data_IF_641511566532
#
_entry.id   IF_641511566532
#
_cell.length_a   1.000
_cell.length_b   1.000
_cell.length_c   1.000
_cell.angle_alpha   90.00
_cell.angle_beta   90.00
_cell.angle_gamma   90.00
#
_symmetry.space_group_name_H-M   'P 1'
#
loop_
_entity.id
_entity.type
_entity.pdbx_description
1 polymer ?
#
# COMPACT_ATOMS: atom_id res chain seq x y z
N UNK A 1 13.47 -8.75 -27.56
CA UNK A 1 13.24 -8.93 -26.07
C UNK A 1 12.77 -8.02 -25.23
N UNK A 2 12.09 -7.82 -24.31
CA UNK A 2 11.82 -7.08 -23.05
C UNK A 2 12.94 -7.33 -21.91
N UNK A 3 13.15 -6.23 -21.37
CA UNK A 3 14.14 -6.47 -20.38
C UNK A 3 13.45 -5.54 -19.28
N UNK A 4 14.21 -5.24 -17.83
CA UNK A 4 13.43 -4.93 -16.56
C UNK A 4 13.31 -3.60 -16.90
N UNK A 5 14.27 -2.57 -18.12
CA UNK A 5 14.08 -1.01 -17.55
C UNK A 5 12.28 -0.89 -18.68
N UNK A 6 11.97 -1.83 -19.62
CA UNK A 6 11.52 -1.27 -20.59
C UNK A 6 10.09 -0.93 -19.84
N UNK A 7 9.04 -0.21 -20.16
CA UNK A 7 8.06 0.23 -19.62
C UNK A 7 6.74 -0.61 -20.17
N UNK A 8 6.30 -1.35 -18.57
CA UNK A 8 5.39 -1.94 -18.94
C UNK A 8 4.09 -1.84 -18.87
N UNK A 9 3.75 -0.42 -17.80
CA UNK A 9 2.56 -0.18 -17.58
C UNK A 9 2.82 1.85 -17.58
N UNK A 10 1.52 3.08 -18.17
CA UNK A 10 1.42 3.82 -17.78
C UNK A 10 0.33 3.59 -16.82
N UNK A 11 0.35 4.16 -15.74
CA UNK A 11 -1.15 4.64 -14.86
C UNK A 11 -1.14 5.92 -14.52
N UNK A 12 -2.43 5.87 -15.12
CA UNK A 12 -3.17 7.39 -14.67
C UNK A 12 -3.12 8.03 -12.98
N UNK A 13 -2.57 8.68 -12.49
CA UNK A 13 -2.81 9.23 -11.18
C UNK A 13 -3.86 11.09 -11.42
N UNK A 14 -4.92 11.27 -10.24
CA UNK A 14 -5.84 12.04 -10.58
C UNK A 14 -4.62 13.03 -9.36
N UNK A 15 -3.77 13.68 -10.33
CA UNK A 15 -2.73 15.09 -10.04
C UNK A 15 -3.85 16.47 -9.47
N UNK A 16 -2.99 15.99 -8.57
CA UNK A 16 -3.35 17.36 -7.51
C UNK A 16 -3.38 18.93 -7.58
N UNK A 17 -2.98 19.28 -9.16
CA UNK A 17 -2.82 20.42 -10.09
C UNK A 17 -4.22 20.48 -11.19
N UNK A 18 -4.89 19.51 -11.17
CA UNK A 18 -6.43 18.72 -12.26
C UNK A 18 -5.74 18.29 -13.58
N UNK A 19 -4.17 17.87 -13.87
CA UNK A 19 -4.30 17.12 -14.91
C UNK A 19 -3.99 15.93 -14.45
N UNK A 20 -4.24 14.82 -15.05
CA UNK A 20 -3.60 13.82 -14.91
C UNK A 20 -2.23 13.55 -15.62
N UNK A 21 -1.61 12.52 -14.48
CA UNK A 21 -0.09 12.47 -14.68
C UNK A 21 -0.12 10.63 -14.92
N UNK A 22 0.42 10.14 -16.11
CA UNK A 22 0.92 8.86 -16.00
C UNK A 22 1.92 8.25 -15.76
N UNK A 23 2.15 7.51 -14.92
CA UNK A 23 3.47 7.08 -14.01
C UNK A 23 3.51 5.88 -15.01
N UNK A 24 4.92 5.96 -15.22
CA UNK A 24 5.57 4.92 -16.01
C UNK A 24 6.29 3.82 -15.40
N UNK A 25 5.48 3.10 -15.43
CA UNK A 25 6.43 1.65 -14.48
C UNK A 25 6.89 0.39 -15.70
N UNK A 26 8.25 0.48 -15.42
CA UNK A 26 8.88 -0.79 -16.03
C UNK A 26 8.68 -1.98 -15.20
N UNK A 27 8.56 -3.14 -15.92
CA UNK A 27 8.71 -4.58 -15.65
C UNK A 27 9.79 -4.69 -14.44
N UNK A 28 11.14 -4.34 -14.35
CA UNK A 28 11.37 -4.57 -13.32
C UNK A 28 11.09 -3.27 -11.52
N UNK A 29 10.34 -2.26 -11.86
CA UNK A 29 9.57 -2.19 -11.02
C UNK A 29 8.51 -2.88 -10.05
N UNK A 30 7.55 -3.18 -11.36
CA UNK A 30 6.78 -4.17 -11.17
C UNK A 30 7.37 -5.62 -10.00
N UNK A 31 8.22 -5.90 -10.76
CA UNK A 31 8.42 -7.92 -10.34
C UNK A 31 9.04 -7.20 -9.32
N UNK A 32 9.95 -6.35 -8.94
CA UNK A 32 10.99 -6.21 -7.35
C UNK A 32 9.74 -6.06 -6.59
N UNK A 33 8.61 -5.36 -6.76
CA UNK A 33 7.52 -4.70 -5.86
C UNK A 33 6.73 -6.18 -5.63
N UNK A 34 6.55 -7.13 -6.19
CA UNK A 34 5.34 -8.11 -6.17
C UNK A 34 6.39 -9.33 -5.51
N UNK A 35 7.75 -9.80 -6.26
CA UNK A 35 8.30 -10.26 -5.37
C UNK A 35 8.75 -10.13 -4.09
N UNK A 36 9.32 -8.94 -3.45
CA UNK A 36 9.02 -8.58 -2.18
C UNK A 36 7.79 -8.72 -1.14
N UNK A 37 7.05 -8.42 -1.94
CA UNK A 37 5.78 -8.83 -1.16
C UNK A 37 5.49 -10.45 -1.02
N UNK A 38 5.24 -11.34 -2.37
CA UNK A 38 5.41 -12.30 -1.50
C UNK A 38 5.75 -13.18 -0.72
N UNK A 39 7.50 -12.80 -0.37
CA UNK A 39 8.23 -13.09 0.88
C UNK A 39 8.11 -12.26 1.90
N UNK A 40 7.64 -10.93 2.00
CA UNK A 40 7.51 -9.95 3.04
C UNK A 40 5.73 -10.95 3.73
N UNK A 41 4.98 -11.39 2.92
CA UNK A 41 3.63 -11.88 3.48
C UNK A 41 3.35 -12.99 3.39
N UNK A 42 4.65 -14.06 3.15
CA UNK A 42 4.48 -15.05 3.22
C UNK A 42 3.43 -15.90 2.44
N UNK A 43 3.40 -15.18 0.92
CA UNK A 43 2.82 -15.89 0.06
C UNK A 43 3.08 -17.64 -0.01
N UNK A 44 2.04 -18.96 0.19
CA UNK A 44 2.49 -19.98 -0.11
C UNK A 44 1.69 -20.82 -1.40
N UNK A 45 2.02 -21.74 -1.90
CA UNK A 45 1.39 -22.52 -2.82
C UNK A 45 -0.15 -22.45 -2.01
N UNK A 46 -0.51 -22.74 -1.34
CA UNK A 46 -1.47 -23.15 -0.70
C UNK A 46 -2.82 -21.83 -0.30
N UNK A 47 -2.17 -20.82 -0.17
CA UNK A 47 -3.23 -19.24 -0.36
C UNK A 47 -3.86 -19.43 -1.37
N UNK A 48 -5.14 -19.04 -1.42
CA UNK A 48 -6.32 -18.50 -2.20
C UNK A 48 -6.52 -17.43 -2.17
N UNK A 49 -6.59 -16.29 -2.82
CA UNK A 49 -6.43 -14.85 -2.74
C UNK A 49 -7.98 -14.70 -3.29
N UNK A 50 -9.04 -14.14 -2.21
CA UNK A 50 -9.69 -13.05 -2.38
C UNK A 50 -9.63 -11.66 -3.39
N UNK A 51 -10.07 -11.14 -4.54
CA UNK A 51 -9.76 -10.53 -5.04
C UNK A 51 -11.14 -9.82 -5.47
N UNK A 52 -11.19 -8.35 -4.74
CA UNK A 52 -12.64 -7.88 -5.41
C UNK A 52 -12.02 -6.02 -5.29
N UNK A 53 -10.64 -5.73 -5.85
CA UNK A 53 -10.52 -4.38 -6.14
C UNK A 53 -10.37 -4.20 -7.47
N UNK A 54 -10.89 -2.77 -7.63
CA UNK A 54 -10.75 -2.28 -9.35
C UNK A 54 -9.43 -2.54 -9.85
N UNK A 55 -9.41 -3.60 -11.08
CA UNK A 55 -7.93 -3.65 -12.22
C UNK A 55 -7.34 -2.31 -12.66
N UNK A 56 -8.01 -1.64 -12.21
CA UNK A 56 -7.37 -0.29 -13.08
C UNK A 56 -6.74 1.02 -11.77
N UNK A 57 -6.41 0.18 -10.66
CA UNK A 57 -5.20 0.82 -9.65
C UNK A 57 -4.46 -0.32 -9.85
N UNK A 58 -3.00 0.45 -9.06
CA UNK A 58 -2.07 -0.78 -9.04
C UNK A 58 -2.18 -1.61 -7.89
N UNK A 59 -3.36 -1.14 -6.68
CA UNK A 59 -3.12 -2.36 -5.79
C UNK A 59 -3.94 -3.28 -6.43
N UNK A 60 -4.93 -3.61 -7.31
CA UNK A 60 -5.59 -4.34 -7.69
C UNK A 60 -4.89 -5.03 -8.62
N UNK A 61 -4.66 -5.14 -9.55
CA UNK A 61 -3.79 -5.28 -10.70
C UNK A 61 -1.92 -5.24 -10.44
N UNK A 62 -1.23 -4.57 -9.83
CA UNK A 62 0.13 -4.33 -9.60
C UNK A 62 0.31 -5.48 -7.86
N UNK A 63 -0.41 -5.18 -7.24
CA UNK A 63 -0.04 -5.63 -5.97
C UNK A 63 -1.24 -6.95 -5.62
N UNK A 64 -2.11 -7.10 -5.76
CA UNK A 64 -2.92 -8.20 -5.73
C UNK A 64 -2.80 -9.09 -6.87
N UNK A 65 -3.40 -9.16 -7.75
CA UNK A 65 -3.21 -10.18 -8.91
C UNK A 65 -1.43 -10.77 -9.17
N UNK A 66 -0.71 -9.44 -9.08
CA UNK A 66 0.57 -9.76 -9.82
C UNK A 66 0.93 -10.77 -8.53
N UNK A 67 1.05 -10.75 -7.25
CA UNK A 67 1.76 -11.48 -6.10
C UNK A 67 1.02 -13.19 -6.82
N UNK A 68 -0.52 -12.98 -6.33
CA UNK A 68 -0.93 -14.05 -7.20
C UNK A 68 -0.67 -14.46 -8.21
N UNK A 69 -0.63 -14.10 -9.40
CA UNK A 69 -0.14 -14.54 -10.66
C UNK A 69 1.39 -15.41 -10.46
N UNK A 70 2.44 -14.77 -9.94
CA UNK A 70 3.67 -14.97 -9.72
C UNK A 70 4.19 -16.05 -8.70
N UNK A 71 3.15 -16.10 -7.69
CA UNK A 71 3.12 -16.91 -7.06
C UNK A 71 2.36 -18.59 -7.61
N UNK A 72 1.47 -18.21 -8.43
CA UNK A 72 0.89 -19.15 -9.05
C UNK A 72 -0.06 -19.97 -8.27
N UNK A 73 -1.03 -18.91 -7.30
CA UNK A 73 -2.04 -19.50 -6.48
C UNK A 73 -3.05 -18.92 -7.08
N UNK A 74 -4.55 -19.59 -6.93
CA UNK A 74 -6.13 -19.57 -7.15
C UNK A 74 -6.18 -18.19 -6.69
N UNK A 75 -7.13 -17.67 -7.41
CA UNK A 75 -7.51 -16.53 -6.96
C UNK A 75 -9.59 -16.63 -7.18
N UNK A 76 -10.23 -15.96 -6.29
CA UNK A 76 -11.33 -15.55 -6.64
C UNK A 76 -11.54 -14.29 -6.72
N UNK A 77 -12.12 -14.52 -8.17
CA UNK A 77 -12.41 -12.74 -8.76
C UNK A 77 -13.97 -12.50 -9.01
N UNK A 78 -14.11 -11.12 -7.89
CA UNK A 78 -15.12 -11.02 -7.81
C UNK A 78 -14.94 -9.35 -8.62
N UNK A 79 -15.96 -8.93 -9.71
CA UNK A 79 -15.73 -7.42 -10.53
C UNK A 79 -16.05 -6.63 -9.62
N UNK A 80 -16.40 -6.85 -8.36
CA UNK A 80 -16.84 -5.34 -7.45
C UNK A 80 -16.56 -6.26 -6.04
N UNK A 81 -16.30 -5.09 -5.08
CA UNK A 81 -17.12 -5.45 -4.22
C UNK A 81 -18.43 -5.79 -3.40
N UNK A 82 -18.83 -6.55 -2.93
CA UNK A 82 -20.45 -6.86 -2.63
C UNK A 82 -19.78 -7.71 -0.83
N UNK A 83 -20.13 -7.62 -0.06
CA UNK A 83 -20.10 -7.56 1.39
C UNK A 83 -20.95 -9.36 1.50
N UNK A 84 -21.92 -9.59 1.06
CA UNK A 84 -22.66 -10.90 1.09
C UNK A 84 -21.82 -11.89 -0.07
N UNK A 85 -21.60 -11.30 -1.05
CA UNK A 85 -20.11 -12.58 -1.68
C UNK A 85 -18.87 -12.72 -1.13
N UNK A 86 -18.47 -11.72 -0.89
CA UNK A 86 -17.70 -11.61 -0.27
C UNK A 86 -17.45 -12.99 0.66
N UNK A 87 -18.67 -12.53 1.99
CA UNK A 87 -18.70 -13.51 2.88
C UNK A 87 -19.14 -15.30 2.48
N UNK A 88 -19.86 -15.23 1.62
CA UNK A 88 -19.87 -16.46 0.79
C UNK A 88 -18.50 -16.96 0.36
N UNK A 89 -17.07 -16.13 -0.17
CA UNK A 89 -16.17 -17.21 -0.23
C UNK A 89 -15.52 -17.31 0.60
N UNK A 90 -15.55 -16.60 2.06
CA UNK A 90 -14.70 -16.66 3.03
C UNK A 90 -13.88 -18.18 3.19
N UNK A 91 -14.65 -18.75 3.49
CA UNK A 91 -14.67 -20.13 3.81
C UNK A 91 -13.22 -20.85 2.72
N UNK A 92 -13.29 -20.24 1.53
CA UNK A 92 -12.93 -20.97 0.07
C UNK A 92 -11.72 -20.39 0.51
N UNK A 93 -11.28 -19.55 1.07
CA UNK A 93 -9.65 -18.19 0.40
C UNK A 93 -9.34 -18.03 1.86
N UNK A 94 -7.91 -17.99 2.04
CA UNK A 94 -6.67 -17.64 2.96
C UNK A 94 -6.36 -16.33 2.94
N UNK A 95 -6.25 -15.58 1.59
CA UNK A 95 -5.92 -14.13 1.73
C UNK A 95 -7.23 -13.33 1.19
N UNK A 96 -7.00 -12.17 1.96
CA UNK A 96 -8.06 -11.10 1.06
C UNK A 96 -7.32 -9.69 1.14
N UNK A 97 -7.15 -9.13 0.03
CA UNK A 97 -6.76 -7.36 0.26
C UNK A 97 -7.77 -6.36 0.11
N UNK A 98 -7.72 -5.53 0.33
CA UNK A 98 -8.83 -4.38 0.76
C UNK A 98 -8.80 -3.10 0.98
N UNK A 99 -9.24 -2.26 0.87
CA UNK A 99 -9.45 -1.10 1.38
C UNK A 99 -10.07 -0.68 3.08
N UNK A 100 -9.73 0.14 3.92
CA UNK A 100 -10.59 0.77 5.15
C UNK A 100 -11.96 0.59 5.11
N UNK A 101 -13.07 0.42 3.75
CA UNK A 101 -14.06 0.88 3.93
C UNK A 101 -14.50 -0.77 3.32
N UNK A 102 -13.71 -1.53 2.81
CA UNK A 102 -13.81 -3.03 2.94
C UNK A 102 -14.50 -3.74 4.37
N UNK A 103 -13.97 -3.18 4.91
CA UNK A 103 -13.48 -3.65 6.28
C UNK A 103 -15.04 -3.51 7.34
N UNK A 104 -15.06 -1.88 7.49
CA UNK A 104 -15.90 -1.81 7.83
C UNK A 104 -16.98 -2.26 7.30
N UNK A 105 -17.76 -1.95 6.10
CA UNK A 105 -19.17 -2.86 5.64
C UNK A 105 -18.94 -4.47 5.50
N UNK A 106 -17.78 -5.09 5.99
CA UNK A 106 -17.90 -6.58 6.37
C UNK A 106 -18.51 -6.62 7.96
N UNK A 107 -17.90 -5.29 8.90
CA UNK A 107 -18.13 -5.75 10.30
C UNK A 107 -19.41 -5.12 10.85
N UNK A 108 -20.08 -4.25 9.65
CA UNK A 108 -21.73 -4.05 9.71
C UNK A 108 -22.68 -5.32 9.07
N UNK A 109 -22.04 -6.17 8.75
CA UNK A 109 -22.91 -7.54 8.12
C UNK A 109 -22.90 -8.64 8.88
N UNK A 110 -24.37 -8.71 9.62
CA UNK A 110 -24.67 -9.48 10.46
C UNK A 110 -24.11 -11.11 10.31
N UNK A 111 -24.11 -11.63 8.87
CA UNK A 111 -23.27 -12.82 8.75
C UNK A 111 -21.71 -13.18 8.82
N UNK A 112 -21.19 -11.89 9.19
CA UNK A 112 -19.64 -11.80 8.95
C UNK A 112 -19.32 -11.84 10.41
N UNK A 113 -19.12 -13.43 11.17
CA UNK A 113 -18.79 -13.69 11.71
C UNK A 113 -16.90 -14.05 12.37
N UNK A 114 -16.71 -14.62 13.30
CA UNK A 114 -15.18 -14.71 13.84
C UNK A 114 -15.21 -16.55 13.35
N UNK A 115 -15.98 -16.95 13.38
CA UNK A 115 -15.44 -18.46 12.57
C UNK A 115 -15.31 -18.57 11.24
N UNK A 116 -15.84 -17.48 10.50
CA UNK A 116 -15.78 -17.83 9.15
C UNK A 116 -14.25 -17.18 8.96
N UNK A 117 -13.58 -16.54 9.75
CA UNK A 117 -12.32 -15.64 9.44
C UNK A 117 -11.11 -16.67 10.49
N UNK A 118 -12.01 -18.00 10.67
CA UNK A 118 -10.70 -18.83 11.59
C UNK A 118 -9.65 -19.42 10.55
N UNK A 119 -10.01 -19.62 9.73
CA UNK A 119 -8.62 -20.31 8.14
C UNK A 119 -8.29 -19.35 7.94
N UNK A 120 -8.80 -17.44 7.38
CA UNK A 120 -8.38 -16.81 6.70
C UNK A 120 -6.83 -16.69 7.63
N UNK A 121 -5.40 -16.96 6.59
CA UNK A 121 -4.20 -15.69 7.21
C UNK A 121 -3.55 -15.01 7.68
N UNK A 122 -4.57 -14.19 6.25
CA UNK A 122 -4.05 -12.61 6.32
C UNK A 122 -5.12 -12.00 6.09
N UNK A 123 -5.86 -10.59 6.48
CA UNK A 123 -6.21 -9.46 5.79
C UNK A 123 -4.96 -8.22 5.77
N UNK A 124 -4.85 -7.95 4.62
CA UNK A 124 -4.39 -6.80 3.84
C UNK A 124 -5.17 -5.12 4.08
N UNK A 125 -4.73 -4.19 4.19
CA UNK A 125 -5.25 -2.75 4.10
C UNK A 125 -4.42 -1.43 3.51
N UNK A 126 -5.26 -1.16 2.96
CA UNK A 126 -4.30 0.11 2.10
C UNK A 126 -5.19 0.88 1.23
N UNK A 127 -4.02 1.73 0.53
CA UNK A 127 -4.63 2.85 -0.65
C UNK A 127 -5.59 3.86 0.35
N UNK A 128 -6.23 4.07 1.25
CA UNK A 128 -6.47 4.43 2.67
C UNK A 128 -6.19 4.69 3.53
N UNK A 129 -5.94 5.77 4.90
CA UNK A 129 -5.79 5.42 6.25
C UNK A 129 -6.84 4.51 6.92
N UNK A 130 -6.41 3.37 7.64
CA UNK A 130 -7.05 2.82 8.09
C UNK A 130 -7.14 3.26 9.73
N UNK A 131 -8.45 3.79 10.67
CA UNK A 131 -8.36 4.34 11.68
C UNK A 131 -8.10 3.64 12.88
N UNK A 132 -7.48 3.53 14.03
CA UNK A 132 -6.96 2.88 14.48
C UNK A 132 -8.12 2.01 15.26
N UNK A 133 -9.25 2.78 15.55
CA UNK A 133 -10.60 2.33 16.05
C UNK A 133 -10.94 0.75 14.51
N UNK A 134 -10.85 1.22 13.77
CA UNK A 134 -11.63 0.07 12.71
C UNK A 134 -10.36 -0.89 13.27
N UNK A 135 -9.16 -0.55 13.13
CA UNK A 135 -7.90 -2.24 13.22
C UNK A 135 -8.41 -2.82 14.37
N UNK A 136 -8.71 -1.97 15.80
CA UNK A 136 -9.00 -2.89 17.16
C UNK A 136 -10.16 -3.46 17.08
N UNK A 137 -11.43 -2.64 16.76
CA UNK A 137 -12.77 -3.25 16.26
C UNK A 137 -12.91 -4.58 15.43
N UNK A 138 -11.87 -4.50 14.42
CA UNK A 138 -11.68 -5.94 13.29
C UNK A 138 -11.48 -6.91 13.86
N UNK A 139 -10.34 -6.65 14.94
CA UNK A 139 -9.39 -7.78 15.22
C UNK A 139 -10.30 -8.33 16.67
N UNK A 140 -10.95 -7.28 17.36
CA UNK A 140 -11.58 -7.88 18.16
C UNK A 140 -13.07 -8.72 18.34
N UNK A 141 -13.39 -8.33 15.87
CA UNK A 141 -14.74 -9.09 16.13
C UNK A 141 -14.16 -10.73 15.47
N UNK A 142 -13.28 -10.65 14.28
CA UNK A 142 -12.70 -11.41 13.86
C UNK A 142 -11.28 -12.12 14.53
N UNK A 143 -11.05 -12.10 15.62
CA UNK A 143 -10.03 -12.16 16.16
C UNK A 143 -8.69 -12.38 14.94
N UNK A 144 -8.60 -12.17 13.80
CA UNK A 144 -7.32 -11.34 12.73
C UNK A 144 -6.81 -9.92 13.28
N UNK A 145 -5.98 -9.68 12.92
CA UNK A 145 -4.93 -8.30 12.79
C UNK A 145 -4.80 -7.90 11.37
N UNK A 146 -5.44 -6.95 11.06
CA UNK A 146 -5.26 -6.32 9.42
C UNK A 146 -3.96 -6.48 9.53
N UNK A 147 -3.30 -6.43 8.50
CA UNK A 147 -2.04 -5.84 7.92
C UNK A 147 -2.10 -4.80 7.14
N UNK A 148 -1.82 -3.49 7.85
CA UNK A 148 -1.78 -2.25 7.41
C UNK A 148 -0.83 -1.79 6.30
N UNK A 149 -0.50 -1.41 5.30
CA UNK A 149 0.40 -1.07 3.87
C UNK A 149 0.41 0.41 3.57
N UNK A 150 1.69 0.75 3.30
CA UNK A 150 1.16 2.14 2.25
C UNK A 150 1.86 1.85 1.09
N UNK A 151 1.51 2.68 0.16
CA UNK A 151 2.41 2.91 -1.14
C UNK A 151 1.21 3.86 -2.23
N UNK A 152 1.57 3.72 -3.63
CA UNK A 152 1.27 4.66 -3.84
C UNK A 152 1.64 4.36 -5.33
N UNK A 153 0.92 4.94 -6.77
CA UNK A 153 1.22 4.82 -7.89
C UNK A 153 2.50 4.70 -8.89
N UNK A 154 3.36 5.55 -8.02
CA UNK A 154 4.52 5.79 -8.41
C UNK A 154 5.37 4.72 -7.95
N UNK A 155 5.03 4.10 -6.72
CA UNK A 155 6.30 3.01 -6.87
C UNK A 155 5.69 1.77 -6.12
N UNK A 156 4.24 1.29 -6.27
CA UNK A 156 3.29 0.07 -5.86
C UNK A 156 3.73 0.56 -4.41
N UNK A 157 3.86 -0.88 -3.69
CA UNK A 157 4.16 -0.72 -2.43
C UNK A 157 5.67 -0.21 -1.69
N UNK A 158 5.44 0.08 -0.57
CA UNK A 158 6.86 1.38 0.00
C UNK A 158 6.77 0.58 1.14
N UNK A 159 6.04 0.32 2.12
CA UNK A 159 6.05 0.35 3.55
C UNK A 159 5.34 -1.13 3.47
N UNK A 160 5.05 -1.51 4.86
CA UNK A 160 4.29 -3.00 5.46
C UNK A 160 4.33 -2.99 7.04
N UNK A 161 3.58 -3.46 7.50
CA UNK A 161 3.59 -3.67 8.86
C UNK A 161 4.10 -5.55 8.73
N UNK A 162 4.74 -5.90 9.73
CA UNK A 162 5.02 -7.20 9.30
C UNK A 162 4.37 -8.05 9.32
N UNK A 163 4.23 -9.52 8.78
CA UNK A 163 3.75 -10.70 8.79
C UNK A 163 3.35 -11.38 10.36
N UNK A 164 4.70 -11.72 10.37
CA UNK A 164 4.75 -11.87 12.18
C UNK A 164 5.44 -10.89 13.02
N UNK A 165 5.04 -10.42 14.32
CA UNK A 165 5.11 -9.86 15.39
C UNK A 165 4.12 -8.55 15.79
N UNK A 166 4.25 -7.48 16.03
CA UNK A 166 3.18 -6.58 16.41
C UNK A 166 3.22 -5.91 15.13
N UNK A 167 1.76 -5.36 14.64
CA UNK A 167 1.10 -4.39 14.02
C UNK A 167 0.70 -3.63 14.65
N UNK A 168 1.12 -2.02 14.51
CA UNK A 168 0.29 -1.41 15.40
C UNK A 168 -0.40 -0.49 14.78
N UNK A 169 -1.39 -0.06 15.70
CA UNK A 169 -2.80 1.07 14.71
C UNK A 169 -2.11 1.72 14.22
N UNK A 170 -2.72 2.60 13.24
CA UNK A 170 -2.58 4.06 12.57
C UNK A 170 -0.83 4.01 12.23
N UNK A 171 0.02 2.62 12.11
CA UNK A 171 1.13 2.91 11.84
C UNK A 171 1.43 2.24 10.26
N UNK A 172 1.96 2.26 9.34
CA UNK A 172 1.95 1.36 7.80
C UNK A 172 3.67 0.62 8.09
N UNK A 173 3.88 0.43 9.00
CA UNK A 173 5.03 -0.65 9.09
C UNK A 173 6.58 0.17 9.03
N UNK A 174 7.16 -0.76 8.45
CA UNK A 174 8.49 -0.84 8.08
C UNK A 174 8.67 -0.12 6.53
N UNK A 175 9.80 0.33 5.80
CA UNK A 175 10.32 -0.04 4.45
C UNK A 175 10.51 -1.49 3.74
N UNK A 176 10.06 -1.76 2.74
CA UNK A 176 10.37 -2.81 2.42
C UNK A 176 11.15 -3.06 2.28
N UNK A 177 12.18 -4.59 1.74
CA UNK A 177 13.42 -4.75 1.39
C UNK A 177 13.92 -4.15 0.17
N UNK A 178 14.54 -3.57 0.58
CA UNK A 178 15.53 -2.94 -0.88
C UNK A 178 14.53 -1.35 -1.55
N UNK A 179 13.87 -0.91 0.00
CA UNK A 179 13.30 0.38 0.06
C UNK A 179 13.89 1.13 0.89
N UNK A 180 14.64 2.53 0.71
CA UNK A 180 15.06 3.47 0.94
C UNK A 180 13.81 4.47 1.26
N UNK A 181 13.62 4.52 3.14
CA UNK A 181 12.59 5.59 3.28
C UNK A 181 13.28 6.86 4.38
N UNK A 182 13.19 7.92 3.79
CA UNK A 182 13.54 9.51 4.88
C UNK A 182 12.17 10.05 5.45
N UNK A 183 12.08 11.07 6.45
CA UNK A 183 11.01 12.09 6.68
C UNK A 183 12.15 13.15 6.48
N UNK A 184 11.59 14.22 5.90
CA UNK A 184 12.65 15.32 5.17
C UNK A 184 11.64 16.84 5.60
N UNK A 185 12.83 17.61 5.89
CA UNK A 185 12.03 19.20 5.95
C UNK A 185 12.28 19.93 4.48
N UNK A 186 11.75 21.20 4.39
CA UNK A 186 11.68 21.78 3.06
C UNK A 186 13.31 21.67 2.07
N UNK A 187 13.86 21.87 3.27
CA UNK A 187 15.38 21.99 2.70
C UNK A 187 15.68 20.05 2.04
N UNK A 188 15.00 19.15 2.12
CA UNK A 188 15.25 17.99 1.74
C UNK A 188 16.19 17.29 3.04
N UNK A 189 16.74 18.12 4.17
CA UNK A 189 17.25 17.53 5.47
C UNK A 189 16.34 16.39 6.01
N UNK A 190 17.43 15.58 6.49
CA UNK A 190 15.95 14.44 7.40
C UNK A 190 16.21 15.11 8.39
N UNK A 191 14.67 15.00 9.06
CA UNK A 191 13.79 15.80 10.49
C UNK A 191 14.14 14.82 11.48
N UNK A 192 14.67 15.31 12.77
CA UNK A 192 14.57 14.49 14.03
C UNK A 192 13.60 13.25 14.21
N UNK A 193 13.97 12.05 14.74
CA UNK A 193 13.45 11.61 14.62
C UNK A 193 11.88 11.59 15.56
N UNK A 194 10.42 11.00 15.22
CA UNK A 194 8.92 11.22 15.39
C UNK A 194 8.55 12.39 15.13
N UNK A 195 9.66 13.19 14.30
CA UNK A 195 8.99 14.81 13.65
C UNK A 195 8.57 14.52 12.15
N UNK A 196 7.53 15.36 12.13
CA UNK A 196 6.74 15.50 11.09
C UNK A 196 7.52 15.95 9.55
N UNK A 197 7.45 15.46 8.91
CA UNK A 197 8.20 16.03 7.60
C UNK A 197 7.68 15.27 6.27
N UNK A 198 8.69 15.64 4.93
CA UNK A 198 7.88 14.85 3.73
C UNK A 198 8.36 14.04 3.54
N UNK A 199 7.94 12.56 3.65
CA UNK A 199 8.17 11.39 3.18
C UNK A 199 8.53 10.88 1.86
N UNK A 200 10.24 10.82 1.80
CA UNK A 200 10.61 10.64 0.44
C UNK A 200 11.40 8.96 0.11
N UNK A 201 11.15 8.50 -0.37
CA UNK A 201 11.89 7.37 -0.65
C UNK A 201 12.69 6.92 -1.86
N UNK A 202 13.60 5.87 -1.78
CA UNK A 202 14.29 5.19 -2.90
C UNK A 202 14.44 3.76 -3.03
N UNK A 203 13.85 3.39 -4.06
CA UNK A 203 14.56 1.76 -4.38
C UNK A 203 13.65 0.96 -5.82
N UNK A 204 14.01 -0.22 -5.92
CA UNK A 204 14.10 -0.48 -7.37
C UNK A 204 12.36 -0.71 -7.97
N UNK A 205 11.30 -0.10 -7.28
CA UNK A 205 9.75 0.20 -7.47
C UNK A 205 9.50 1.19 -7.80
N UNK A 206 10.48 2.12 -7.57
CA UNK A 206 10.06 3.93 -7.68
C UNK A 206 9.84 3.81 -9.59
N UNK A 207 9.14 4.52 -9.71
CA UNK A 207 8.59 4.44 -11.23
C UNK A 207 10.04 5.44 -12.48
N UNK A 208 9.70 4.69 -13.55
CA UNK A 208 10.83 5.92 -14.09
C UNK A 208 10.52 7.44 -14.84
N UNK A 209 9.27 7.87 -14.03
CA UNK A 209 8.71 9.11 -14.16
C UNK A 209 7.36 9.09 -14.80
N UNK A 210 7.22 10.76 -14.92
CA UNK A 210 5.58 10.72 -15.74
C UNK A 210 5.34 11.02 -17.20
N UNK A 211 5.28 10.52 -17.96
CA UNK A 211 4.57 10.10 -19.20
C UNK A 211 4.71 11.33 -19.81
N UNK A 212 5.80 12.12 -20.47
CA UNK A 212 5.57 13.08 -21.51
C UNK A 212 5.44 14.77 -20.78
N UNK A 213 6.23 14.08 -19.57
CA UNK A 213 6.23 15.07 -18.09
C UNK A 213 7.68 15.36 -17.70
N UNK A 214 8.85 15.39 -18.50
CA UNK A 214 10.01 15.39 -17.66
C UNK A 214 10.46 16.35 -16.88
N UNK A 215 9.89 17.80 -17.25
CA UNK A 215 10.29 19.01 -16.13
C UNK A 215 9.65 18.44 -14.97
N UNK A 216 8.60 17.86 -14.63
CA UNK A 216 7.05 17.85 -13.81
C UNK A 216 8.12 16.39 -12.97
N UNK A 217 8.90 15.19 -13.66
CA UNK A 217 9.68 14.30 -13.26
C UNK A 217 10.49 14.96 -12.43
N UNK A 218 11.43 15.44 -13.25
CA UNK A 218 12.77 16.58 -12.38
C UNK A 218 12.12 17.02 -10.93
N UNK A 219 11.25 17.70 -10.77
CA UNK A 219 10.75 18.45 -9.76
C UNK A 219 10.26 17.68 -8.27
N UNK A 220 9.84 16.21 -8.92
CA UNK A 220 9.26 15.81 -7.82
C UNK A 220 10.50 14.18 -7.37
N UNK A 221 11.71 14.80 -7.80
CA UNK A 221 12.98 14.05 -7.60
C UNK A 221 13.82 14.79 -6.54
N UNK A 222 14.90 14.41 -5.85
CA UNK A 222 15.63 14.90 -5.48
C UNK A 222 17.17 14.47 -6.17
N UNK A 223 18.19 15.70 -5.98
CA UNK A 223 19.62 15.60 -6.89
C UNK A 223 20.31 14.04 -6.11
N UNK A 224 19.80 13.49 -4.85
CA UNK A 224 20.46 12.43 -4.92
C UNK A 224 19.64 10.83 -5.09
N UNK A 225 18.38 11.19 -5.50
CA UNK A 225 17.45 10.14 -6.43
C UNK A 225 16.62 9.78 -5.53
N UNK A 226 15.77 10.52 -4.50
CA UNK A 226 14.93 10.09 -3.81
C UNK A 226 13.54 10.65 -4.65
N UNK A 227 12.25 9.86 -4.48
CA UNK A 227 11.54 10.73 -4.99
C UNK A 227 10.34 11.11 -3.50
N UNK A 228 9.85 12.40 -4.47
CA UNK A 228 9.01 13.51 -3.13
C UNK A 228 7.76 12.87 -3.23
N UNK A 229 7.23 12.28 -1.88
CA UNK A 229 6.03 11.67 -2.03
C UNK A 229 4.62 12.70 -2.36
N UNK A 230 5.13 13.92 -1.49
CA UNK A 230 4.15 14.86 -0.81
C UNK A 230 3.06 14.27 0.39
N UNK A 231 3.51 13.14 0.91
CA UNK A 231 2.69 12.60 1.62
C UNK A 231 3.48 12.83 3.30
N UNK A 232 2.85 13.78 3.84
CA UNK A 232 3.48 14.14 5.35
C UNK A 232 3.67 12.35 6.40
N UNK A 233 5.05 12.19 7.01
CA UNK A 233 5.03 11.39 7.69
C UNK A 233 6.02 11.38 8.67
N UNK A 234 5.48 10.70 10.15
CA UNK A 234 6.79 10.45 11.50
C UNK A 234 7.41 8.96 11.33
N UNK A 235 8.27 9.34 11.34
CA UNK A 235 9.49 7.67 11.49
C UNK A 235 10.16 7.69 13.05
N UNK A 236 9.74 6.59 13.79
CA UNK A 236 10.18 6.27 15.30
C UNK A 236 11.90 5.84 15.28
N UNK A 237 12.00 5.69 16.01
CA UNK A 237 13.48 5.40 16.27
C UNK A 237 13.81 3.81 15.96
N UNK A 238 12.79 3.02 15.86
CA UNK A 238 12.94 1.96 14.79
C UNK A 238 12.88 1.66 13.45
N UNK A 239 12.12 3.05 13.20
CA UNK A 239 12.33 3.28 11.39
C UNK A 239 10.82 2.92 11.37
N UNK A 240 9.90 2.92 11.98
CA UNK A 240 8.32 2.49 11.98
C UNK A 240 8.09 4.12 10.80
N UNK A 241 7.45 3.83 10.26
CA UNK A 241 6.05 4.80 9.71
C UNK A 241 4.88 5.31 10.12
N UNK A 242 4.45 6.59 10.68
CA UNK A 242 3.40 6.84 10.11
C UNK A 242 2.83 8.16 8.91
N UNK A 243 1.64 7.58 8.27
CA UNK A 243 1.39 8.44 7.18
C UNK A 243 0.15 9.60 8.38
N UNK A 244 0.88 10.98 8.23
CA UNK A 244 -0.19 11.84 8.70
C UNK A 244 -0.99 12.71 8.21
N UNK A 245 -0.89 12.79 6.63
CA UNK A 245 -1.47 13.08 5.69
C UNK A 245 -1.01 13.67 4.55
N UNK A 246 -1.72 14.34 3.83
CA UNK A 246 -1.12 15.28 2.13
C UNK A 246 -0.46 16.88 2.86
N UNK A 247 1.07 16.81 2.04
CA UNK A 247 1.05 18.25 2.47
C UNK A 247 0.43 19.29 2.13
N UNK A 248 -0.13 19.17 1.26
CA UNK A 248 -1.11 20.30 0.52
C UNK A 248 -2.54 20.77 1.58
N UNK A 249 -2.76 19.27 1.79
CA UNK A 249 -4.21 19.06 2.74
C UNK A 249 -3.84 19.72 4.28
N UNK A 250 -2.59 19.91 4.84
CA UNK A 250 -2.63 20.23 6.11
C UNK A 250 -2.80 21.76 6.61
N UNK A 251 -3.83 21.81 7.18
CA UNK A 251 -4.25 22.94 7.85
C UNK A 251 -3.29 23.75 9.27
N UNK A 252 -2.29 24.53 8.70
CA UNK A 252 -1.74 25.33 10.05
C UNK A 252 -2.89 26.35 10.61
N UNK A 253 -3.07 25.71 11.72
CA UNK A 253 -3.99 26.88 12.40
C UNK A 253 -3.45 27.00 14.11
N UNK A 254 -3.03 28.62 14.28
CA UNK A 254 -2.04 28.70 15.31
C UNK A 254 -1.09 28.25 15.67
N UNK A 255 -0.28 27.96 14.89
CA UNK A 255 1.57 26.76 15.13
C UNK A 255 0.68 25.60 15.24
N UNK A 256 0.39 25.11 15.35
CA UNK A 256 -0.17 23.37 15.38
C UNK A 256 -0.70 23.34 14.06
N UNK A 257 0.02 21.98 13.78
CA UNK A 257 -0.33 21.38 12.63
C UNK A 257 -1.16 20.25 12.79
#
# INVERSE_FOLDING_TARGET
>A
DLGADDIASIIYTSGTTGRSKGAMLSHGNLSSNALTLIDLWGFTENDVLLHALPIYHVHGLYVAVHCAMLRGIPMRFLPRFDSDEVIRQLSSVTVMMGVPTFYTRLMDAPKFTRDLCQHMRLFISGSAPLLAQTFEAFFAHTGRRILERYGMSEASMIASNPLEGERIAGTVGFALPGVTLRVCDAEHRTVATGETGVLQMRGPNVFKGYWQMPEKTASEFTDDGFFISGDMATMDAQGRVRIVGREKDLVISGGLN
#
